data_IF_482480709786
#
_entry.id   IF_482480709786
#
_cell.length_a   1.000
_cell.length_b   1.000
_cell.length_c   1.000
_cell.angle_alpha   90.00
_cell.angle_beta   90.00
_cell.angle_gamma   90.00
#
_symmetry.space_group_name_H-M   'P 1'
#
loop_
_entity.id
_entity.type
_entity.pdbx_description
1 polymer ?
#
# COMPACT_ATOMS: atom_id res chain seq x y z
N UNK A 1 -12.19 -5.75 3.20
CA UNK A 1 -12.79 -6.70 2.10
C UNK A 1 -13.52 -7.82 2.92
N UNK A 2 -12.65 -8.67 3.47
CA UNK A 2 -13.71 -9.90 3.80
C UNK A 2 -14.83 -9.20 4.67
N UNK A 3 -15.05 -8.62 5.85
CA UNK A 3 -16.21 -7.94 6.16
C UNK A 3 -17.15 -7.24 4.67
N UNK A 4 -16.84 -6.56 4.08
CA UNK A 4 -17.65 -5.52 3.72
C UNK A 4 -17.66 -6.57 1.99
N UNK A 5 -16.78 -6.78 1.32
CA UNK A 5 -16.41 -7.27 0.14
C UNK A 5 -16.69 -8.54 0.58
N UNK A 6 -16.58 -9.88 1.31
CA UNK A 6 -16.90 -10.91 1.66
C UNK A 6 -15.59 -11.56 0.45
N UNK A 7 -14.26 -10.79 0.42
CA UNK A 7 -13.36 -11.50 -0.08
C UNK A 7 -11.93 -11.77 0.77
N UNK A 8 -11.87 -12.98 0.79
CA UNK A 8 -10.30 -13.08 1.98
C UNK A 8 -8.97 -13.20 0.38
N UNK A 9 -8.83 -12.42 1.68
CA UNK A 9 -7.04 -12.23 1.32
C UNK A 9 -5.63 -12.47 1.84
N UNK A 10 -5.20 -13.25 1.65
CA UNK A 10 -3.88 -13.91 2.45
C UNK A 10 -2.28 -13.18 2.86
N UNK A 11 -2.77 -11.73 1.85
CA UNK A 11 -1.45 -11.23 1.20
C UNK A 11 -1.32 -9.56 1.34
N UNK A 12 -0.19 -8.80 1.49
CA UNK A 12 -0.15 -7.47 1.48
C UNK A 12 -0.62 -7.10 -0.22
N UNK A 13 0.12 -7.72 -0.89
CA UNK A 13 -0.19 -7.58 -2.11
C UNK A 13 -1.06 -7.88 -2.87
N UNK A 14 -1.65 -9.13 -2.38
CA UNK A 14 -3.18 -9.46 -2.58
C UNK A 14 -4.58 -8.19 -2.20
N UNK A 15 -4.24 -7.68 -0.76
CA UNK A 15 -5.10 -6.85 -0.18
C UNK A 15 -4.96 -5.64 -1.33
N UNK A 16 -3.88 -5.33 -1.46
CA UNK A 16 -3.96 -4.42 -2.44
C UNK A 16 -4.49 -4.51 -3.94
N UNK A 17 -3.99 -5.97 -4.53
CA UNK A 17 -5.31 -6.16 -5.73
C UNK A 17 -6.46 -5.99 -5.12
N UNK A 18 -7.08 -6.73 -4.74
CA UNK A 18 -8.11 -6.53 -4.28
C UNK A 18 -8.63 -5.58 -3.97
N UNK A 19 -8.39 -4.10 -3.86
CA UNK A 19 -8.37 -3.01 -3.27
C UNK A 19 -8.69 -2.22 -4.83
N UNK A 20 -7.47 -2.86 -5.67
CA UNK A 20 -7.99 -2.37 -7.36
C UNK A 20 -9.48 -2.50 -7.79
N UNK A 21 -9.75 -4.01 -7.58
CA UNK A 21 -10.91 -4.99 -8.35
C UNK A 21 -11.86 -4.01 -7.64
N UNK A 22 -12.33 -3.77 -6.71
CA UNK A 22 -13.67 -3.28 -5.82
C UNK A 22 -13.31 -1.76 -5.98
N UNK A 23 -12.50 -0.89 -7.13
CA UNK A 23 -12.45 0.13 -7.08
C UNK A 23 -12.03 1.08 -5.70
N UNK A 24 -11.89 0.38 -4.42
CA UNK A 24 -11.18 0.93 -3.93
C UNK A 24 -10.05 1.78 -3.80
N UNK A 25 -9.04 1.57 -4.68
CA UNK A 25 -8.02 2.07 -5.42
C UNK A 25 -8.20 2.25 -7.12
N UNK A 26 -7.72 3.53 -7.14
CA UNK A 26 -7.57 3.53 -8.87
C UNK A 26 -6.36 2.83 -8.87
N UNK A 27 -5.97 2.56 -10.68
CA UNK A 27 -5.11 2.03 -10.68
C UNK A 27 -3.66 2.65 -10.35
N UNK A 28 -3.52 4.07 -10.85
CA UNK A 28 -2.18 4.62 -10.16
C UNK A 28 -1.99 4.66 -8.74
N UNK A 29 -3.05 4.44 -7.75
CA UNK A 29 -2.99 4.24 -6.49
C UNK A 29 -2.90 2.73 -6.03
N UNK A 30 -2.94 2.31 -6.64
CA UNK A 30 -2.62 -0.06 -6.36
C UNK A 30 -1.21 0.26 -7.09
N UNK A 31 -0.67 0.81 -8.09
CA UNK A 31 0.81 0.79 -7.88
C UNK A 31 1.85 1.57 -7.31
N UNK A 32 1.17 2.47 -6.68
CA UNK A 32 1.82 3.10 -5.70
C UNK A 32 1.82 2.45 -4.48
N UNK A 33 0.65 1.91 -3.92
CA UNK A 33 0.52 0.51 -2.42
C UNK A 33 1.51 -0.51 -3.06
N UNK A 34 1.63 -0.82 -4.46
CA UNK A 34 2.39 -2.12 -4.68
C UNK A 34 4.39 -2.01 -4.15
N UNK A 35 4.25 -0.56 -4.27
CA UNK A 35 5.63 -0.05 -4.18
C UNK A 35 5.99 0.40 -2.54
N UNK A 36 5.25 0.80 -2.09
CA UNK A 36 4.96 0.61 -0.27
C UNK A 36 5.29 -0.48 0.02
N UNK A 37 4.80 -1.73 -0.52
CA UNK A 37 4.74 -3.09 0.06
C UNK A 37 6.10 -3.32 -0.50
N UNK A 38 6.51 -2.88 -1.31
CA UNK A 38 7.84 -3.44 -1.50
C UNK A 38 8.76 -3.19 -0.88
N UNK A 39 8.68 -1.58 -0.35
CA UNK A 39 9.25 -0.44 0.27
C UNK A 39 9.68 -1.36 1.80
N UNK A 40 8.42 -1.51 2.44
CA UNK A 40 8.70 -2.17 3.51
C UNK A 40 9.09 -3.54 3.67
N UNK A 41 9.41 -4.34 2.63
CA UNK A 41 10.25 -5.71 2.92
C UNK A 41 11.73 -5.31 2.73
N UNK A 42 11.91 -4.33 2.08
CA UNK A 42 12.96 -3.60 1.88
C UNK A 42 13.87 -2.57 3.50
N UNK A 43 12.99 -2.38 4.11
CA UNK A 43 13.10 -2.14 6.01
C UNK A 43 13.77 -2.91 6.58
N UNK A 44 13.83 -4.16 5.97
CA UNK A 44 14.92 -5.12 6.81
C UNK A 44 16.39 -4.63 6.91
N UNK A 45 17.11 -3.97 5.41
CA UNK A 45 18.29 -3.84 4.93
C UNK A 45 18.63 -2.38 4.94
N UNK A 46 17.80 -1.30 5.98
CA UNK A 46 18.07 0.17 6.27
C UNK A 46 19.57 0.15 7.02
N UNK A 47 20.59 -1.00 6.98
CA UNK A 47 22.10 -0.83 7.13
C UNK A 47 22.65 -0.22 5.95
N UNK A 48 22.18 -0.48 4.99
CA UNK A 48 22.21 -0.03 3.20
C UNK A 48 21.81 1.80 3.34
N UNK A 49 23.04 2.32 4.07
CA UNK A 49 22.51 3.70 3.99
C UNK A 49 21.78 4.56 2.55
N UNK A 50 22.21 3.78 1.13
CA UNK A 50 21.60 4.29 -0.29
C UNK A 50 20.05 3.88 -0.13
N UNK A 51 19.92 2.74 -0.25
CA UNK A 51 18.67 2.44 0.16
C UNK A 51 17.58 2.91 0.91
N UNK A 52 18.36 2.99 2.56
CA UNK A 52 17.28 4.14 2.94
C UNK A 52 17.05 5.06 3.06
N UNK A 53 17.89 5.92 2.57
CA UNK A 53 17.28 7.21 1.88
C UNK A 53 16.61 7.22 0.97
N UNK A 54 16.63 6.71 -0.04
CA UNK A 54 15.64 6.20 -1.44
C UNK A 54 13.86 5.94 -0.42
N UNK A 55 13.98 5.21 0.30
CA UNK A 55 12.88 4.38 1.22
C UNK A 55 12.50 6.23 2.20
N UNK A 56 13.19 6.83 2.66
CA UNK A 56 12.85 8.21 3.38
C UNK A 56 12.23 9.11 2.29
N UNK A 57 12.82 9.31 1.18
CA UNK A 57 12.01 10.27 0.23
C UNK A 57 10.84 9.61 -0.78
N UNK A 58 10.51 8.68 -0.15
CA UNK A 58 8.89 8.19 -0.45
C UNK A 58 8.21 7.53 0.35
N UNK A 59 8.36 7.98 1.87
CA UNK A 59 7.55 8.10 3.28
C UNK A 59 6.02 8.85 3.09
N UNK A 60 6.94 10.02 2.01
CA UNK A 60 5.89 11.34 2.53
C UNK A 60 4.52 11.18 1.15
N UNK A 61 4.65 10.59 0.43
CA UNK A 61 4.24 9.75 -0.72
C UNK A 61 3.15 8.58 -0.25
N UNK A 62 3.95 7.96 0.46
CA UNK A 62 3.48 6.42 1.19
C UNK A 62 2.31 6.89 2.07
N UNK A 63 2.53 8.19 3.08
CA UNK A 63 2.03 8.32 4.19
C UNK A 63 0.54 9.16 3.28
N UNK A 64 0.61 10.08 2.57
CA UNK A 64 -0.59 10.24 1.87
C UNK A 64 -1.80 9.39 1.37
N UNK A 65 -0.82 8.26 0.50
CA UNK A 65 -1.82 7.32 0.17
C UNK A 65 -2.15 6.25 0.99
N UNK A 66 -1.80 6.30 2.61
CA UNK A 66 -2.39 5.54 3.52
C UNK A 66 -3.71 6.32 3.96
N UNK A 67 -3.70 7.61 4.35
CA UNK A 67 -4.69 8.87 4.77
C UNK A 67 -5.77 8.70 3.57
N UNK A 68 -5.45 8.80 2.13
CA UNK A 68 -6.66 8.40 1.26
C UNK A 68 -7.07 7.01 1.16
N UNK A 69 -6.15 6.13 1.64
CA UNK A 69 -6.96 4.36 1.31
C UNK A 69 -7.62 4.07 2.78
N UNK A 70 -7.31 4.96 3.94
CA UNK A 70 -8.19 4.90 5.04
C UNK A 70 -9.12 5.74 5.37
N UNK A 71 -9.54 6.72 4.65
CA UNK A 71 -11.03 7.56 4.32
C UNK A 71 -11.97 7.01 3.08
N UNK A 72 -11.31 6.35 2.30
CA UNK A 72 -11.95 5.24 1.07
C UNK A 72 -12.75 4.05 2.23
N UNK A 73 -11.93 3.76 2.67
CA UNK A 73 -12.15 2.19 3.93
C UNK A 73 -13.45 2.44 4.46
N UNK A 74 -13.29 3.81 5.36
CA UNK A 74 -14.26 4.74 6.42
C UNK A 74 -15.73 5.18 5.37
N UNK A 75 -15.46 5.17 3.92
CA UNK A 75 -16.50 5.55 3.35
C UNK A 75 -17.63 4.36 2.62
N UNK A 76 -17.03 2.87 2.70
CA UNK A 76 -17.48 1.77 1.87
C UNK A 76 -18.43 1.13 3.01
#
# INVERSE_FOLDING_TARGET
MREVEGIDVASPKGAIRSSRETSLLTTAKSTQALVMADDRNLTSRTYDRELALEIYQRLYGHADLMAVWLERISEA
#
